data_IF_504641763078
#
_entry.id   IF_504641763078
#
_cell.length_a   1.000
_cell.length_b   1.000
_cell.length_c   1.000
_cell.angle_alpha   90.00
_cell.angle_beta   90.00
_cell.angle_gamma   90.00
#
_symmetry.space_group_name_H-M   'P 1'
#
loop_
_entity.id
_entity.type
_entity.pdbx_description
1 polymer ?
#
# COMPACT_ATOMS: atom_id res chain seq x y z
N UNK A 1 12.00 -19.31 -0.63
CA UNK A 1 12.04 -18.56 -1.08
C UNK A 1 10.61 -17.61 -0.20
N UNK A 2 10.93 -16.64 -0.37
CA UNK A 2 10.17 -15.48 0.29
C UNK A 2 8.56 -15.06 -0.40
N UNK A 3 7.57 -15.05 0.53
CA UNK A 3 6.60 -14.92 -0.30
C UNK A 3 6.33 -13.37 -0.08
N UNK A 4 5.65 -12.21 -0.68
CA UNK A 4 5.57 -11.19 -0.88
C UNK A 4 4.05 -11.51 -1.47
N UNK A 5 3.08 -10.11 -0.04
CA UNK A 5 1.38 -10.03 -0.98
C UNK A 5 1.26 -8.85 -0.95
N UNK A 6 1.45 -8.45 -2.69
CA UNK A 6 0.72 -7.19 -2.93
C UNK A 6 -0.81 -7.10 -3.27
N UNK A 7 -1.09 -5.99 -2.03
CA UNK A 7 -2.33 -5.01 -1.87
C UNK A 7 -2.86 -4.14 -2.24
N UNK A 8 -3.62 -4.28 -3.34
CA UNK A 8 -3.68 -3.13 -4.21
C UNK A 8 -5.18 -2.97 -4.92
N UNK A 9 -5.19 -2.26 -5.72
CA UNK A 9 -6.46 -2.34 -6.93
C UNK A 9 -6.19 -3.81 -7.71
N UNK A 10 -7.23 -4.18 -8.09
CA UNK A 10 -7.30 -5.15 -9.20
C UNK A 10 -6.78 -5.16 -9.87
N UNK A 11 -5.57 -5.23 -10.25
CA UNK A 11 -4.49 -5.13 -11.18
C UNK A 11 -5.04 -5.35 -12.71
N UNK A 12 -5.67 -6.61 -12.75
CA UNK A 12 -6.23 -7.34 -14.22
C UNK A 12 -7.76 -6.10 -14.49
N UNK A 13 -7.83 -5.54 -13.71
CA UNK A 13 -9.50 -4.88 -13.92
C UNK A 13 -8.70 -3.45 -13.81
N UNK A 14 -8.37 -2.77 -13.11
CA UNK A 14 -8.34 -1.69 -12.76
C UNK A 14 -7.31 -0.70 -14.22
N UNK A 15 -7.47 0.16 -14.50
CA UNK A 15 -6.69 1.29 -14.95
C UNK A 15 -5.95 2.27 -14.17
N UNK A 16 -4.90 2.56 -14.42
CA UNK A 16 -4.22 3.53 -13.69
C UNK A 16 -2.76 3.44 -13.39
N UNK A 17 -2.39 4.19 -12.45
CA UNK A 17 -0.48 3.80 -12.47
C UNK A 17 -0.16 3.37 -11.53
N UNK A 18 -1.43 3.16 -10.54
CA UNK A 18 -1.06 1.97 -9.25
C UNK A 18 -1.17 0.63 -9.58
N UNK A 19 -2.06 0.44 -10.71
CA UNK A 19 -2.06 -1.09 -11.19
C UNK A 19 -1.18 -1.44 -12.65
N UNK A 20 -0.72 -0.29 -12.94
CA UNK A 20 0.24 -0.62 -14.07
C UNK A 20 1.59 -1.07 -13.21
N UNK A 21 2.14 -0.26 -12.00
CA UNK A 21 2.91 -0.76 -11.26
C UNK A 21 3.06 -2.00 -10.45
N UNK A 22 1.55 -2.80 -10.21
CA UNK A 22 1.16 -4.02 -9.19
C UNK A 22 1.72 -5.08 -10.69
N UNK A 23 1.12 -4.83 -11.47
CA UNK A 23 1.74 -5.88 -12.49
C UNK A 23 2.87 -5.52 -13.31
N UNK A 24 3.74 -4.22 -13.37
CA UNK A 24 4.89 -5.01 -13.39
C UNK A 24 5.95 -5.36 -12.74
N UNK A 25 5.76 -5.13 -11.33
CA UNK A 25 5.94 -5.98 -10.28
C UNK A 25 5.91 -7.59 -10.33
N UNK A 26 4.82 -7.53 -10.52
CA UNK A 26 4.07 -9.32 -10.42
C UNK A 26 4.87 -9.37 -11.77
N UNK A 27 5.23 -9.13 -12.94
CA UNK A 27 5.58 -9.80 -14.25
C UNK A 27 6.88 -9.73 -14.00
N UNK A 28 7.43 -9.56 -13.27
CA UNK A 28 9.29 -9.18 -13.52
C UNK A 28 9.99 -10.42 -13.28
N UNK A 29 10.43 -10.98 -14.34
CA UNK A 29 11.39 -12.52 -14.03
C UNK A 29 12.32 -11.87 -12.52
N UNK A 30 13.24 -10.50 -12.52
CA UNK A 30 14.36 -10.53 -11.25
C UNK A 30 13.36 -10.99 -10.38
N UNK A 31 12.13 -10.72 -10.09
CA UNK A 31 11.73 -10.54 -8.64
C UNK A 31 11.22 -11.59 -8.16
N UNK A 32 10.75 -12.12 -9.78
CA UNK A 32 9.82 -13.73 -9.72
C UNK A 32 11.44 -15.29 -9.40
N UNK A 33 12.45 -14.54 -9.75
CA UNK A 33 13.27 -15.58 -9.55
C UNK A 33 13.58 -15.69 -7.74
N UNK A 34 13.80 -14.61 -7.39
CA UNK A 34 14.07 -14.38 -5.81
C UNK A 34 12.60 -14.18 -4.77
N UNK A 35 11.40 -14.30 -4.98
CA UNK A 35 10.41 -14.42 -4.16
C UNK A 35 9.00 -14.94 -5.26
N UNK A 36 8.78 -15.27 -4.37
CA UNK A 36 6.92 -15.93 -4.86
C UNK A 36 6.19 -14.22 -4.56
N UNK A 37 5.51 -13.98 -5.69
CA UNK A 37 4.70 -12.64 -5.64
C UNK A 37 3.37 -13.27 -5.58
N UNK A 38 2.27 -12.27 -4.79
CA UNK A 38 1.01 -13.29 -4.62
C UNK A 38 0.28 -11.95 -4.79
N UNK A 39 -1.04 -11.94 -5.89
CA UNK A 39 -1.63 -10.18 -5.72
C UNK A 39 -2.68 -10.31 -4.44
N UNK A 40 -3.04 -9.28 -3.69
CA UNK A 40 -4.67 -9.06 -3.41
C UNK A 40 -5.33 -8.03 -3.63
N UNK A 41 -6.53 -8.38 -4.43
CA UNK A 41 -6.95 -7.11 -4.74
C UNK A 41 -8.08 -6.30 -3.20
N UNK A 42 -7.55 -5.62 -3.33
CA UNK A 42 -8.70 -4.68 -1.98
C UNK A 42 -9.37 -3.74 -2.18
N UNK A 43 -9.87 -3.70 -3.58
CA UNK A 43 -10.81 -2.78 -4.16
C UNK A 43 -10.39 -2.98 -5.59
N UNK A 44 -11.94 -2.44 -6.64
CA UNK A 44 -12.34 -2.19 -7.63
C UNK A 44 -13.20 -1.28 -8.28
N UNK A 45 -13.03 -1.07 -9.20
CA UNK A 45 -13.87 -0.13 -9.94
C UNK A 45 -15.36 -0.64 -9.95
N UNK A 46 -16.60 0.82 -9.94
CA UNK A 46 -17.97 -0.04 -10.03
C UNK A 46 -18.48 1.13 -9.35
N UNK A 47 -20.06 1.01 -8.89
CA UNK A 47 -20.50 1.43 -7.92
C UNK A 47 -20.04 1.86 -6.40
N UNK A 48 -20.40 2.77 -5.98
CA UNK A 48 -20.26 3.00 -4.27
C UNK A 48 -20.55 1.85 -3.54
N UNK A 49 -21.67 1.21 -3.49
CA UNK A 49 -21.74 0.52 -2.80
C UNK A 49 -21.32 -0.74 -3.02
N UNK A 50 -21.00 -1.24 -4.42
CA UNK A 50 -20.27 -2.55 -4.88
C UNK A 50 -19.19 -2.04 -4.65
N UNK A 51 -18.48 -0.77 -4.75
CA UNK A 51 -16.56 -0.68 -4.07
C UNK A 51 -16.72 -0.99 -2.31
N UNK A 52 -18.12 -0.56 -1.78
CA UNK A 52 -18.12 -0.66 0.01
C UNK A 52 -18.03 -2.25 0.27
N UNK A 53 -19.02 -2.69 -0.67
CA UNK A 53 -19.05 -4.17 -0.32
C UNK A 53 -17.39 -5.37 -0.63
N UNK A 54 -17.47 -5.20 -2.07
CA UNK A 54 -16.15 -5.67 -2.00
C UNK A 54 -14.73 -5.51 -1.50
N UNK A 55 -15.22 -4.33 -0.77
CA UNK A 55 -13.72 -3.85 0.08
C UNK A 55 -13.80 -4.51 1.59
N UNK A 56 -15.29 -4.31 1.65
CA UNK A 56 -15.34 -5.15 3.54
C UNK A 56 -15.01 -6.69 2.91
N UNK A 57 -16.05 -7.76 2.35
CA UNK A 57 -15.97 -8.96 2.01
C UNK A 57 -14.15 -8.95 1.60
N UNK A 58 -13.44 -8.03 1.30
CA UNK A 58 -11.36 -8.33 1.03
C UNK A 58 -11.18 -8.28 2.29
N UNK A 59 -11.61 -7.45 3.08
CA UNK A 59 -11.35 -7.04 4.23
C UNK A 59 -11.25 -8.64 5.54
N UNK A 60 -12.47 -9.19 5.04
CA UNK A 60 -12.49 -10.12 6.28
C UNK A 60 -12.03 -11.12 5.42
N UNK A 61 -11.48 -11.81 4.15
CA UNK A 61 -10.86 -12.43 3.61
C UNK A 61 -9.73 -12.16 4.20
N UNK A 62 -9.32 -11.63 4.24
CA UNK A 62 -7.54 -10.98 4.79
C UNK A 62 -7.65 -11.48 6.43
N UNK A 63 -8.48 -11.30 6.85
CA UNK A 63 -8.21 -11.62 8.44
C UNK A 63 -8.40 -13.06 8.39
N UNK A 64 -9.05 -13.47 7.84
CA UNK A 64 -9.95 -15.19 8.00
C UNK A 64 -8.97 -15.92 7.40
N UNK A 65 -8.49 -15.65 6.42
CA UNK A 65 -7.38 -16.52 5.53
C UNK A 65 -6.03 -16.63 6.52
N UNK A 66 -5.59 -17.79 6.18
CA UNK A 66 -4.33 -17.56 6.83
C UNK A 66 -3.11 -17.65 5.93
N UNK A 67 -3.29 -16.27 5.08
CA UNK A 67 -2.47 -16.03 4.02
C UNK A 67 -1.11 -15.58 4.94
N UNK A 68 0.16 -16.64 4.73
CA UNK A 68 1.10 -16.49 5.04
C UNK A 68 2.12 -15.67 4.49
N UNK A 69 2.70 -14.58 4.56
CA UNK A 69 3.68 -13.93 3.69
C UNK A 69 4.43 -12.89 4.61
N UNK A 70 5.36 -13.49 4.04
CA UNK A 70 6.77 -12.74 4.63
C UNK A 70 6.68 -11.49 4.62
N UNK A 71 6.78 -11.05 3.50
CA UNK A 71 6.38 -9.18 3.56
C UNK A 71 4.42 -9.21 2.68
N UNK A 72 4.25 -8.16 3.37
CA UNK A 72 2.74 -7.45 2.76
C UNK A 72 3.52 -6.26 2.47
N UNK A 73 3.10 -6.29 0.90
CA UNK A 73 3.44 -4.93 0.16
C UNK A 73 1.90 -4.37 -0.37
N UNK A 74 2.26 -2.95 0.16
CA UNK A 74 0.61 -2.45 0.10
C UNK A 74 0.88 -1.11 -0.49
N UNK A 75 0.09 -1.01 -1.48
CA UNK A 75 -0.31 0.27 -2.19
C UNK A 75 -1.66 1.19 -1.57
N UNK A 76 -0.70 2.30 -1.41
CA UNK A 76 -1.72 3.52 -0.98
C UNK A 76 -1.72 4.49 -1.71
N UNK A 77 -3.46 5.26 -1.92
CA UNK A 77 -3.33 6.65 -2.74
C UNK A 77 -4.15 7.44 -1.30
N UNK A 78 -4.36 8.83 -1.69
CA UNK A 78 -4.33 9.47 -0.64
C UNK A 78 -5.81 9.13 0.18
N UNK A 79 -6.52 9.98 0.56
CA UNK A 79 -7.88 9.93 1.65
C UNK A 79 -8.14 8.25 2.06
N UNK A 80 -9.67 8.38 1.81
CA UNK A 80 -10.17 7.23 2.20
C UNK A 80 -9.59 5.81 1.91
N UNK A 81 -8.22 5.46 0.80
CA UNK A 81 -7.40 4.63 0.40
C UNK A 81 -6.71 4.44 1.33
N UNK A 82 -5.92 5.63 2.19
CA UNK A 82 -4.87 5.56 2.78
C UNK A 82 -5.36 4.58 4.10
N UNK A 83 -6.59 5.17 5.14
CA UNK A 83 -7.13 4.37 6.36
C UNK A 83 -7.64 3.35 6.00
N UNK A 84 -8.31 2.73 5.22
CA UNK A 84 -8.44 1.20 4.24
C UNK A 84 -7.24 0.37 4.38
N UNK A 85 -6.14 1.21 4.17
CA UNK A 85 -4.37 -0.10 3.79
C UNK A 85 -3.71 0.11 4.87
N UNK A 86 -4.35 1.02 5.96
CA UNK A 86 -3.44 1.25 7.48
C UNK A 86 -3.95 -0.26 8.09
N UNK A 87 -5.66 -0.46 8.22
CA UNK A 87 -6.12 -1.50 8.49
C UNK A 87 -5.62 -2.84 8.21
N UNK A 88 -5.22 -2.78 6.65
CA UNK A 88 -4.22 -3.97 6.47
C UNK A 88 -3.28 -4.43 7.06
N UNK A 89 -2.38 -3.07 6.74
CA UNK A 89 -0.98 -3.12 7.10
C UNK A 89 -0.90 -3.44 9.15
N UNK A 90 -2.18 -3.10 9.84
CA UNK A 90 -1.99 -3.75 11.06
C UNK A 90 -2.58 -4.89 11.41
N UNK A 91 -3.28 -5.47 10.27
CA UNK A 91 -3.52 -6.96 10.05
C UNK A 91 -2.73 -7.59 9.92
N UNK A 92 -1.46 -7.48 9.16
CA UNK A 92 -0.19 -7.94 8.50
C UNK A 92 0.75 -8.28 9.80
N UNK A 93 0.76 -6.73 10.06
CA UNK A 93 1.36 -7.06 11.72
C UNK A 93 0.99 -8.26 12.59
N UNK A 94 0.14 -8.13 13.23
CA UNK A 94 -0.87 -8.85 13.85
C UNK A 94 -0.37 -10.56 13.25
N UNK A 95 -0.26 -10.96 11.84
CA UNK A 95 0.18 -12.15 11.11
C UNK A 95 1.20 -12.34 11.33
N UNK A 96 2.51 -11.56 11.34
CA UNK A 96 4.13 -11.92 11.65
C UNK A 96 4.23 -11.33 10.50
N UNK A 97 3.76 -10.48 9.45
CA UNK A 97 4.04 -10.12 8.30
C UNK A 97 5.08 -8.87 8.18
N UNK A 98 6.47 -8.46 7.60
CA UNK A 98 7.08 -7.60 7.39
C UNK A 98 5.89 -6.20 6.81
N UNK A 99 6.10 -5.21 6.77
CA UNK A 99 4.99 -4.31 6.26
C UNK A 99 5.28 -3.30 5.36
N UNK A 100 5.55 -2.94 3.87
CA UNK A 100 5.60 -1.98 3.00
C UNK A 100 5.23 -1.72 2.51
N UNK A 101 5.09 0.19 2.66
CA UNK A 101 3.96 0.44 2.20
C UNK A 101 4.54 1.48 1.28
N UNK A 102 3.77 1.42 -0.11
CA UNK A 102 4.22 1.81 -1.47
C UNK A 102 3.16 3.62 -1.78
N UNK A 103 3.46 4.49 -1.63
CA UNK A 103 2.68 5.58 -1.53
C UNK A 103 2.81 6.48 -3.43
N UNK A 104 1.56 6.32 -3.94
CA UNK A 104 1.40 6.88 -4.99
C UNK A 104 0.42 8.21 -4.91
N UNK A 105 -0.31 8.31 -3.76
CA UNK A 105 -0.76 9.16 -3.71
C UNK A 105 -0.10 11.18 -4.50
N UNK A 106 -0.69 11.44 -5.52
CA UNK A 106 0.16 12.81 -5.59
C UNK A 106 -0.33 13.73 -5.04
N UNK A 107 -1.76 14.09 -4.21
CA UNK A 107 -2.64 15.03 -2.97
C UNK A 107 -1.97 14.57 -1.80
N UNK A 108 -0.58 13.89 -1.82
CA UNK A 108 -0.93 13.26 -0.18
C UNK A 108 -0.74 14.14 0.98
N UNK A 109 0.07 15.50 0.50
CA UNK A 109 0.31 16.90 0.74
C UNK A 109 -0.94 17.29 1.49
N UNK A 110 -1.62 17.53 0.46
CA UNK A 110 -3.61 18.02 1.07
C UNK A 110 -3.68 17.31 2.01
N UNK A 111 -3.92 15.92 1.56
CA UNK A 111 -4.40 15.31 2.22
C UNK A 111 -4.15 14.77 3.83
N UNK A 112 -2.84 15.15 4.06
CA UNK A 112 -2.32 15.19 5.45
C UNK A 112 -2.62 16.54 6.07
N UNK A 113 -2.85 18.03 5.04
CA UNK A 113 -2.89 18.90 5.77
C UNK A 113 -4.18 19.36 6.44
N UNK A 114 -5.34 18.69 5.57
CA UNK A 114 -6.89 18.58 5.88
C UNK A 114 -7.26 17.79 7.21
N UNK A 115 -6.28 16.76 7.53
CA UNK A 115 -6.76 16.01 8.88
C UNK A 115 -6.27 17.35 10.13
N UNK A 116 -7.41 16.78 10.83
CA UNK A 116 -7.52 17.39 12.30
C UNK A 116 -6.16 16.53 12.90
N UNK A 117 -5.42 17.31 14.06
CA UNK A 117 -4.50 16.98 14.69
C UNK A 117 -4.13 15.57 15.61
N UNK A 118 -5.11 15.08 15.58
CA UNK A 118 -5.56 14.05 16.12
C UNK A 118 -5.30 12.64 14.86
N UNK A 119 -6.27 13.17 13.84
CA UNK A 119 -5.63 12.44 12.52
C UNK A 119 -4.33 12.24 11.76
N UNK A 120 -3.81 13.51 11.85
CA UNK A 120 -2.35 13.65 11.44
C UNK A 120 -1.22 12.75 13.04
N UNK A 121 -1.76 12.68 13.86
CA UNK A 121 -1.10 11.70 15.19
C UNK A 121 -1.37 10.30 14.87
N UNK A 122 -2.27 10.37 14.29
CA UNK A 122 -3.09 8.53 14.08
C UNK A 122 -2.07 8.31 12.78
N UNK A 123 -1.81 9.23 11.87
CA UNK A 123 -1.39 8.79 10.36
C UNK A 123 0.13 8.65 10.79
N UNK A 124 0.90 9.54 11.49
CA UNK A 124 2.23 9.23 11.52
C UNK A 124 2.34 8.10 12.53
N UNK A 125 1.35 8.14 13.83
CA UNK A 125 2.25 6.22 14.24
C UNK A 125 1.70 5.26 13.70
N UNK A 126 0.36 5.44 12.60
CA UNK A 126 0.34 4.16 11.79
C UNK A 126 1.53 3.66 10.43
N UNK A 127 2.04 5.18 10.29
CA UNK A 127 3.21 4.73 8.95
C UNK A 127 4.64 4.54 9.52
N UNK A 128 4.74 4.86 11.21
CA UNK A 128 6.12 4.36 11.96
C UNK A 128 6.15 2.59 12.28
N UNK A 129 4.85 2.20 12.59
CA UNK A 129 4.90 1.12 12.57
C UNK A 129 5.10 0.47 11.17
N UNK A 130 5.44 0.37 10.32
CA UNK A 130 6.01 0.21 8.86
C UNK A 130 7.23 -0.35 8.95
N UNK A 131 7.85 -1.38 8.30
CA UNK A 131 9.28 -1.84 7.98
C UNK A 131 9.90 -1.00 7.26
N UNK A 132 9.06 -0.45 6.04
CA UNK A 132 9.83 0.31 5.25
C UNK A 132 8.30 1.33 4.58
N UNK A 133 8.43 2.56 4.04
CA UNK A 133 7.90 3.22 3.53
C UNK A 133 8.18 3.92 1.66
N UNK A 134 7.57 3.30 1.19
CA UNK A 134 8.23 3.89 -0.38
C UNK A 134 7.52 4.72 -1.14
N UNK A 135 8.46 5.77 -1.84
CA UNK A 135 7.92 7.08 -2.36
C UNK A 135 8.98 7.18 -3.72
N UNK A 136 7.77 8.23 -4.47
CA UNK A 136 8.26 8.05 -5.62
C UNK A 136 9.20 9.45 -6.07
N UNK A 137 9.54 10.28 -5.12
CA UNK A 137 10.44 10.59 -5.65
C UNK A 137 11.27 11.30 -3.82
N UNK A 138 12.34 11.84 -4.24
CA UNK A 138 13.17 12.70 -3.09
C UNK A 138 11.97 14.23 -2.45
N UNK A 139 11.43 14.72 -3.28
CA UNK A 139 10.39 15.83 -2.64
C UNK A 139 9.21 14.84 -1.46
N UNK A 140 9.13 13.74 -2.06
CA UNK A 140 8.03 13.04 -1.20
C UNK A 140 8.70 12.35 -0.07
N UNK A 141 9.78 12.18 -0.59
CA UNK A 141 10.54 11.46 1.19
C UNK A 141 10.73 12.44 1.81
N UNK A 142 11.40 13.78 1.21
CA UNK A 142 11.66 15.14 2.49
C UNK A 142 10.18 15.33 3.27
N UNK A 143 9.44 15.34 2.28
CA UNK A 143 7.76 15.19 3.16
C UNK A 143 7.51 14.31 4.10
N UNK A 144 7.90 12.88 3.82
CA UNK A 144 7.55 12.18 4.82
C UNK A 144 8.51 12.17 6.06
N UNK A 145 9.75 12.22 5.58
CA UNK A 145 10.78 12.11 7.24
C UNK A 145 10.37 13.60 7.41
N UNK A 146 10.22 14.57 7.47
CA UNK A 146 10.05 15.57 7.96
C UNK A 146 8.53 16.07 8.63
N UNK A 147 7.84 15.65 7.52
CA UNK A 147 6.14 16.44 7.92
C UNK A 147 5.64 14.75 9.07
N UNK A 148 6.29 13.68 8.60
CA UNK A 148 5.60 12.72 9.44
C UNK A 148 6.37 12.03 10.51
N UNK A 149 7.81 12.36 10.38
CA UNK A 149 9.10 11.76 11.21
C UNK A 149 9.26 10.55 11.18
N UNK A 150 9.16 10.48 9.86
CA UNK A 150 9.46 9.03 9.82
C UNK A 150 10.97 8.58 9.22
N UNK A 151 11.84 7.46 9.41
CA UNK A 151 13.10 7.44 9.29
C UNK A 151 13.39 6.22 8.47
N UNK A 152 12.40 5.01 8.00
CA UNK A 152 12.58 4.41 7.07
C UNK A 152 11.73 4.34 5.62
N UNK A 153 11.88 5.86 4.98
CA UNK A 153 11.35 6.30 3.41
C UNK A 153 12.86 5.83 2.87
N UNK A 154 12.29 5.55 1.45
CA UNK A 154 13.16 4.53 0.34
C UNK A 154 12.37 5.02 -1.11
N UNK A 155 13.00 5.85 -1.95
CA UNK A 155 12.85 6.46 -2.96
C UNK A 155 12.95 5.47 -3.91
N UNK A 156 11.17 5.21 -4.50
CA UNK A 156 11.70 4.16 -6.05
C UNK A 156 10.80 5.30 -7.51
N UNK A 157 11.50 5.59 -7.76
CA UNK A 157 10.95 6.23 -8.61
C UNK A 157 9.50 5.09 -9.95
N UNK A 158 8.33 5.37 -10.12
CA UNK A 158 7.78 4.87 -10.99
C UNK A 158 9.13 4.52 -12.61
N UNK A 159 9.28 3.69 -12.72
CA UNK A 159 9.38 3.08 -13.73
C UNK A 159 8.30 3.11 -14.93
N UNK A 160 8.39 3.97 -15.89
CA UNK A 160 7.65 4.00 -17.01
C UNK A 160 8.11 3.19 -18.25
N UNK A 161 7.79 2.09 -18.92
CA UNK A 161 8.01 1.25 -19.75
C UNK A 161 7.46 2.16 -21.04
N UNK A 162 8.99 2.29 -21.31
CA UNK A 162 8.64 2.81 -22.89
C UNK A 162 8.69 2.19 -24.07
#
# INVERSE_FOLDING_TARGET
MYKILMIGPDSSRASGGMASVIRSLSKSETLASRFTILEFPSCRDGSLASRLFFTGVQYMRFIIKPLKADICHIHIASYSSTWRKLLYGKAAKLKGSRVVYHVHGAEYKKFFASLSERGQKRLRHSFSQADAVIVLSNSWKCFFENTLDLKNVVVINNSIDC
#
